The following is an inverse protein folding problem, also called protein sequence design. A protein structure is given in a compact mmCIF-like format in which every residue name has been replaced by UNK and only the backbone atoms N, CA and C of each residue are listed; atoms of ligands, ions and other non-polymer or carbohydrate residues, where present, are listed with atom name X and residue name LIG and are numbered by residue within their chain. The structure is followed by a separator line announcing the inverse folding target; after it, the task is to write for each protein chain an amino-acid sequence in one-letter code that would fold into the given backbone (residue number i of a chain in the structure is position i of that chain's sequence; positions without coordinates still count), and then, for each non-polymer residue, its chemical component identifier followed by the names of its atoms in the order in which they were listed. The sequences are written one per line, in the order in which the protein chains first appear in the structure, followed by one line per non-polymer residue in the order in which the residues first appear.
data_IF_194046708230
#
_entry.id   IF_194046708230
#
_cell.length_a   1.000
_cell.length_b   1.000
_cell.length_c   1.000
_cell.angle_alpha   90.00
_cell.angle_beta   90.00
_cell.angle_gamma   90.00
#
_symmetry.space_group_name_H-M   'P 1'
#
loop_
_entity.id
_entity.type
_entity.pdbx_description
1 polymer ?
#
# COMPACT_ATOMS: atom_id res chain seq x y z
N UNK A 1 -13.17 15.21 -0.57
CA UNK A 1 -11.49 14.40 -0.62
C UNK A 1 -11.39 13.09 -0.02
N UNK A 2 -12.13 12.97 0.55
CA UNK A 2 -11.60 11.89 2.00
C UNK A 2 -12.09 10.82 2.28
N UNK A 3 -13.32 10.51 1.23
CA UNK A 3 -14.17 8.59 0.93
C UNK A 3 -12.86 8.49 0.09
N UNK A 4 -12.07 9.05 -0.71
CA UNK A 4 -11.44 8.44 -1.88
C UNK A 4 -10.23 8.01 -1.51
N UNK A 5 -9.62 9.15 -0.91
CA UNK A 5 -8.27 8.92 -0.03
C UNK A 5 -8.34 7.89 0.97
N UNK A 6 -9.44 7.46 1.98
CA UNK A 6 -9.44 6.49 3.00
C UNK A 6 -9.57 5.21 2.20
N UNK A 7 -10.66 5.24 1.06
CA UNK A 7 -10.63 3.99 0.21
C UNK A 7 -8.90 3.60 -0.37
N UNK A 8 -8.50 4.46 -1.00
CA UNK A 8 -7.02 4.08 -1.62
C UNK A 8 -6.09 3.76 -0.19
N UNK A 9 -6.03 3.98 1.14
CA UNK A 9 -5.14 3.48 2.26
C UNK A 9 -5.57 2.55 2.30
N UNK A 10 -7.23 1.92 2.50
CA UNK A 10 -7.81 0.33 2.86
C UNK A 10 -7.06 -0.20 1.51
N UNK A 11 -6.99 0.09 -0.19
CA UNK A 11 -6.63 -1.14 -0.92
C UNK A 11 -4.95 -1.24 -1.00
N UNK A 12 -4.14 -0.13 -0.18
CA UNK A 12 -2.71 0.06 0.08
C UNK A 12 -2.86 -1.24 0.90
N UNK A 13 -3.38 -1.20 2.51
CA UNK A 13 -3.29 -2.25 2.86
C UNK A 13 -3.75 -3.98 2.71
N UNK A 14 -4.26 -4.08 2.01
CA UNK A 14 -4.72 -5.37 1.39
C UNK A 14 -3.19 -5.72 0.50
N UNK A 15 -2.70 -4.65 -0.49
CA UNK A 15 -1.56 -5.18 -1.32
C UNK A 15 -0.26 -4.76 -0.44
N UNK A 16 0.17 -4.49 0.53
CA UNK A 16 1.23 -4.65 1.27
C UNK A 16 1.10 -6.12 1.64
N UNK A 17 -0.28 -6.79 2.25
CA UNK A 17 -0.61 -7.75 2.92
C UNK A 17 0.25 -9.04 2.05
N UNK A 18 -0.96 -9.12 0.47
CA UNK A 18 -0.40 -9.77 -0.85
C UNK A 18 1.10 -9.62 -0.85
N UNK A 19 2.21 -8.88 -0.73
CA UNK A 19 3.39 -8.33 -1.32
C UNK A 19 4.11 -9.22 -0.03
N UNK A 20 3.64 -8.90 1.09
CA UNK A 20 4.28 -9.86 2.30
C UNK A 20 4.11 -10.78 2.17
N UNK A 21 3.37 -11.54 1.98
CA UNK A 21 2.76 -13.04 1.95
C UNK A 21 3.84 -13.54 0.51
N UNK A 22 4.06 -12.59 -0.65
CA UNK A 22 4.63 -13.49 -1.74
C UNK A 22 5.94 -13.49 -1.42
N UNK A 23 6.83 -12.07 -0.85
CA UNK A 23 8.36 -12.31 -0.08
C UNK A 23 8.88 -13.22 1.24
N UNK A 24 7.71 -13.53 1.66
CA UNK A 24 7.72 -14.78 2.87
C UNK A 24 8.53 -13.41 4.28
N UNK A 25 7.68 -12.54 4.34
CA UNK A 25 8.59 -11.63 5.30
C UNK A 25 9.46 -10.52 4.88
N UNK A 26 10.63 -10.88 3.35
CA UNK A 26 11.48 -10.43 3.53
C UNK A 26 11.80 -9.21 2.85
N UNK A 27 10.58 -8.64 2.29
CA UNK A 27 10.80 -6.92 1.96
C UNK A 27 10.39 -6.56 3.19
N UNK A 28 10.63 -5.14 2.52
CA UNK A 28 10.78 -4.02 3.53
C UNK A 28 9.06 -3.00 3.55
N UNK A 29 8.21 -3.20 4.95
CA UNK A 29 7.02 -2.94 5.06
C UNK A 29 6.58 -1.61 4.52
N UNK A 30 7.69 -0.90 4.94
CA UNK A 30 7.40 0.83 4.98
C UNK A 30 7.67 1.30 3.74
N UNK A 31 8.82 0.81 2.74
CA UNK A 31 8.60 1.05 1.46
C UNK A 31 7.78 0.16 0.60
N UNK A 32 7.44 -1.09 0.72
CA UNK A 32 6.12 -1.68 -0.33
C UNK A 32 4.83 -0.63 0.09
N UNK A 33 4.64 -0.38 1.33
CA UNK A 33 3.88 0.52 1.54
C UNK A 33 3.48 1.72 1.03
N UNK A 34 5.02 2.50 0.91
CA UNK A 34 5.12 3.76 0.12
C UNK A 34 4.98 4.02 -1.48
N UNK A 35 5.96 2.84 -2.23
CA UNK A 35 5.05 2.60 -3.53
C UNK A 35 4.21 2.52 -3.82
N UNK A 36 3.27 1.52 -3.06
CA UNK A 36 2.04 1.47 -3.08
C UNK A 36 1.02 2.60 -3.67
N UNK A 37 0.81 3.76 -1.88
CA UNK A 37 0.24 4.74 -2.31
C UNK A 37 0.93 5.88 -3.46
N UNK A 38 2.22 5.78 -3.71
CA UNK A 38 2.54 6.43 -4.60
C UNK A 38 1.94 5.93 -5.90
N UNK A 39 1.72 4.51 -6.36
CA UNK A 39 0.77 3.93 -7.97
C UNK A 39 -0.72 4.43 -7.65
N UNK A 40 -0.80 4.54 -6.10
CA UNK A 40 -2.25 4.69 -6.21
C UNK A 40 -3.08 6.14 -6.26
N UNK A 41 -1.82 6.86 -6.39
CA UNK A 41 -1.81 8.45 -6.96
C UNK A 41 -2.44 9.12 -5.47
N UNK A 42 -2.04 8.87 -4.34
CA UNK A 42 -2.30 8.85 -3.03
C UNK A 42 -1.19 10.23 -2.71
N UNK A 43 -0.55 10.62 -3.73
CA UNK A 43 0.56 11.76 -3.26
C UNK A 43 -0.37 13.11 -2.94
N UNK A 44 -0.52 13.41 -1.88
CA UNK A 44 -0.68 14.50 -1.21
C UNK A 44 -0.03 15.60 0.29
#
# INVERSE_FOLDING_TARGET
ADKIRGGKVAAAGALVGAVMKATRGQADAARVRELILEKLGVEG
#
